data_IF_357282288582
#
_entry.id   IF_357282288582
#
_cell.length_a   1.000
_cell.length_b   1.000
_cell.length_c   1.000
_cell.angle_alpha   90.00
_cell.angle_beta   90.00
_cell.angle_gamma   90.00
#
_symmetry.space_group_name_H-M   'P 1'
#
loop_
_entity.id
_entity.type
_entity.pdbx_description
1 polymer ?
#
# COMPACT_ATOMS: atom_id res chain seq x y z
N UNK A 1 -6.58 -4.87 10.63
CA UNK A 1 -5.88 -4.29 12.04
C UNK A 1 -5.13 -2.96 11.71
N UNK A 2 -5.20 -2.13 10.68
CA UNK A 2 -4.53 -0.64 10.21
C UNK A 2 -3.39 -0.87 10.33
N UNK A 3 -2.73 -1.46 11.04
CA UNK A 3 -1.03 -1.86 10.37
C UNK A 3 -0.60 -1.86 9.50
N UNK A 4 0.74 -1.57 9.79
CA UNK A 4 1.78 -2.10 8.53
C UNK A 4 2.27 -3.71 9.26
N UNK A 5 1.57 -4.74 7.76
CA UNK A 5 2.28 -6.18 8.00
C UNK A 5 3.32 -6.38 7.08
N UNK A 6 4.39 -6.59 7.14
CA UNK A 6 5.61 -6.87 6.43
C UNK A 6 5.94 -9.27 6.13
N UNK A 7 6.14 -9.12 5.08
CA UNK A 7 6.60 -10.27 4.33
C UNK A 7 7.82 -10.38 3.89
N UNK A 8 8.70 -11.56 3.67
CA UNK A 8 9.57 -11.95 3.42
C UNK A 8 9.47 -13.16 2.60
N UNK A 9 10.11 -12.92 1.51
CA UNK A 9 10.07 -13.86 0.63
C UNK A 9 11.60 -14.20 -0.20
N UNK A 10 11.44 -15.18 -0.74
CA UNK A 10 13.15 -15.36 -1.43
C UNK A 10 12.75 -15.09 -2.62
N UNK A 11 13.58 -14.97 -3.46
CA UNK A 11 13.56 -14.67 -5.58
C UNK A 11 13.26 -15.32 -6.06
N UNK A 12 12.28 -15.01 -6.88
CA UNK A 12 11.40 -15.94 -8.04
C UNK A 12 10.19 -16.26 -7.26
N UNK A 13 10.67 -18.12 -7.20
CA UNK A 13 9.47 -18.78 -6.67
C UNK A 13 8.72 -17.90 -5.73
N UNK A 14 9.54 -17.99 -4.72
CA UNK A 14 9.20 -17.02 -3.45
C UNK A 14 8.37 -15.95 -3.43
N UNK A 15 8.91 -15.12 -4.21
CA UNK A 15 8.15 -13.72 -4.71
C UNK A 15 6.60 -13.91 -5.26
N UNK A 16 6.85 -15.00 -6.41
CA UNK A 16 5.73 -15.25 -7.02
C UNK A 16 4.75 -15.62 -6.39
N UNK A 17 5.06 -16.33 -5.48
CA UNK A 17 3.68 -16.78 -4.26
C UNK A 17 3.29 -15.92 -3.76
N UNK A 18 3.65 -14.52 -3.50
CA UNK A 18 2.99 -13.37 -2.57
C UNK A 18 2.25 -12.87 -3.27
N UNK A 19 2.27 -12.92 -4.68
CA UNK A 19 1.52 -12.09 -5.75
C UNK A 19 -0.06 -12.10 -4.94
N UNK A 20 -0.84 -13.35 -5.00
CA UNK A 20 -1.89 -13.65 -4.75
C UNK A 20 -2.50 -12.68 -3.53
N UNK A 21 -1.75 -12.70 -2.47
CA UNK A 21 -2.14 -12.35 -1.43
C UNK A 21 -1.49 -10.50 -1.53
N UNK A 22 -1.10 -10.36 -2.38
CA UNK A 22 -0.55 -8.86 -2.78
C UNK A 22 -1.79 -8.28 -3.14
N UNK A 23 -2.23 -8.93 -4.11
CA UNK A 23 -3.52 -8.68 -5.00
C UNK A 23 -4.68 -8.10 -4.25
N UNK A 24 -4.66 -9.30 -3.04
CA UNK A 24 -5.99 -8.93 -2.08
C UNK A 24 -5.42 -8.02 -1.22
N UNK A 25 -4.26 -7.48 -0.85
CA UNK A 25 -4.43 -6.41 -0.09
C UNK A 25 -4.30 -4.84 -1.04
N UNK A 26 -3.74 -4.92 -2.16
CA UNK A 26 -4.39 -4.07 -3.31
C UNK A 26 -5.48 -3.29 -3.07
N UNK A 27 -6.49 -4.98 -3.35
CA UNK A 27 -8.02 -4.61 -3.14
C UNK A 27 -8.56 -4.37 -2.11
N UNK A 28 -8.02 -4.62 -1.03
CA UNK A 28 -8.66 -4.66 0.55
C UNK A 28 -8.31 -2.96 1.24
N UNK A 29 -7.13 -2.69 0.27
CA UNK A 29 -6.60 -1.24 0.73
C UNK A 29 -5.87 -1.44 2.25
N UNK A 30 -4.93 -2.67 2.00
CA UNK A 30 -3.76 -2.72 3.05
C UNK A 30 -2.34 -2.69 2.89
N UNK A 31 -1.87 -2.11 4.05
CA UNK A 31 -0.61 -1.71 3.60
C UNK A 31 0.15 -3.17 4.21
N UNK A 32 0.63 -3.78 3.09
CA UNK A 32 1.71 -4.88 2.81
C UNK A 32 3.14 -4.48 2.68
N UNK A 33 3.96 -4.60 3.44
CA UNK A 33 5.66 -4.48 2.77
C UNK A 33 6.22 -6.09 2.56
N UNK A 34 6.29 -6.36 1.13
CA UNK A 34 7.16 -7.38 0.66
C UNK A 34 8.50 -6.86 0.61
N UNK A 35 9.31 -7.74 1.35
CA UNK A 35 10.94 -7.65 1.14
C UNK A 35 11.51 -8.65 0.69
N UNK A 36 12.00 -8.90 -0.69
CA UNK A 36 12.15 -10.04 -1.40
C UNK A 36 13.53 -10.20 -1.92
N UNK A 37 14.59 -10.60 -2.20
CA UNK A 37 15.65 -10.94 -2.75
C UNK A 37 15.25 -10.92 -4.05
N UNK A 38 16.76 -10.99 -4.91
CA UNK A 38 17.43 -11.08 -6.26
C UNK A 38 18.40 -11.61 -6.51
N UNK A 39 18.82 -12.02 -7.45
CA UNK A 39 19.98 -12.16 -8.41
C UNK A 39 21.07 -11.40 -7.58
N UNK A 40 22.17 -11.73 -7.61
CA UNK A 40 23.63 -10.57 -7.32
C UNK A 40 23.41 -9.38 -8.60
N UNK A 41 23.76 -8.93 -7.76
CA UNK A 41 23.77 -7.53 -9.34
C UNK A 41 24.83 -7.47 -10.16
N UNK A 42 25.81 -8.32 -10.21
CA UNK A 42 26.69 -8.54 -11.33
C UNK A 42 25.71 -9.57 -12.11
N UNK A 43 24.77 -10.31 -11.95
CA UNK A 43 24.11 -11.51 -12.80
C UNK A 43 23.01 -11.11 -13.34
N UNK A 44 22.23 -9.77 -12.23
CA UNK A 44 20.81 -9.20 -12.39
C UNK A 44 20.51 -8.53 -14.11
N UNK A 45 19.68 -9.50 -14.42
CA UNK A 45 18.79 -9.14 -15.76
C UNK A 45 20.00 -9.12 -17.10
N UNK A 46 21.15 -9.98 -17.14
CA UNK A 46 21.78 -11.08 -17.57
C UNK A 46 21.20 -11.77 -18.19
N UNK A 47 20.34 -12.58 -18.35
CA UNK A 47 19.54 -13.66 -18.70
C UNK A 47 20.46 -15.07 -18.37
N UNK A 48 21.36 -15.29 -17.21
CA UNK A 48 22.76 -16.05 -17.17
C UNK A 48 21.82 -17.49 -16.67
N UNK A 49 20.74 -17.44 -16.33
CA UNK A 49 19.97 -18.74 -15.40
C UNK A 49 20.38 -18.99 -14.26
N UNK A 50 20.50 -17.32 -13.25
CA UNK A 50 21.48 -17.42 -12.26
C UNK A 50 19.72 -18.40 -11.10
N UNK A 51 20.23 -19.04 -9.94
CA UNK A 51 19.30 -19.78 -8.89
C UNK A 51 17.83 -18.81 -8.82
N UNK A 52 17.07 -19.13 -9.06
CA UNK A 52 15.51 -18.55 -9.17
C UNK A 52 15.71 -16.79 -9.68
N UNK A 53 16.49 -16.61 -10.45
CA UNK A 53 16.38 -15.60 -11.37
C UNK A 53 15.31 -14.93 -11.83
N UNK A 54 14.87 -14.21 -11.64
CA UNK A 54 13.23 -13.89 -12.32
C UNK A 54 13.37 -12.70 -12.89
N UNK A 55 13.78 -12.33 -14.08
CA UNK A 55 14.13 -11.82 -15.43
C UNK A 55 13.41 -10.29 -15.18
N UNK A 56 11.64 -10.39 -14.92
CA UNK A 56 11.16 -9.06 -15.01
C UNK A 56 10.43 -9.01 -13.58
N UNK A 57 11.19 -9.46 -12.48
CA UNK A 57 10.41 -9.01 -11.02
C UNK A 57 9.68 -7.97 -10.07
N UNK A 58 10.56 -7.49 -10.70
CA UNK A 58 9.94 -6.04 -10.71
C UNK A 58 9.21 -5.54 -11.08
N UNK A 59 8.47 -5.79 -12.51
CA UNK A 59 7.38 -5.33 -13.17
C UNK A 59 6.43 -6.40 -12.44
N UNK A 60 6.57 -7.81 -12.34
CA UNK A 60 5.59 -8.64 -11.53
C UNK A 60 5.23 -8.10 -10.16
N UNK A 61 5.90 -7.50 -9.37
CA UNK A 61 5.24 -6.94 -8.09
C UNK A 61 4.37 -5.53 -8.72
N UNK A 62 5.27 -4.80 -9.32
CA UNK A 62 4.71 -3.49 -9.47
C UNK A 62 2.85 -3.90 -10.37
N UNK A 63 2.74 -4.70 -10.57
CA UNK A 63 1.18 -5.42 -10.89
C UNK A 63 0.56 -5.29 -9.57
N UNK A 64 1.21 -5.61 -8.78
CA UNK A 64 0.23 -5.28 -7.17
C UNK A 64 0.57 -4.60 -6.35
N UNK A 65 1.93 -3.80 -6.12
CA UNK A 65 2.15 -2.64 -5.39
C UNK A 65 2.42 -1.58 -6.22
N UNK A 66 2.18 -0.95 -5.26
CA UNK A 66 1.88 1.10 -6.21
C UNK A 66 3.15 1.11 -5.87
N UNK A 67 4.03 0.86 -5.26
CA UNK A 67 5.86 1.33 -5.24
C UNK A 67 6.31 -0.36 -5.16
N UNK A 68 7.29 -0.02 -6.06
CA UNK A 68 8.50 -0.70 -5.73
C UNK A 68 9.80 -0.30 -5.82
N UNK A 69 10.88 -0.69 -5.24
CA UNK A 69 12.09 -0.61 -5.26
C UNK A 69 12.82 -1.40 -5.28
N UNK A 70 13.96 -1.11 -5.72
CA UNK A 70 15.21 -2.23 -6.09
C UNK A 70 16.50 -1.48 -6.18
N UNK A 71 17.34 -1.61 -4.65
CA UNK A 71 18.57 -0.68 -4.88
C UNK A 71 19.26 -1.25 -5.70
N UNK A 72 20.87 -0.48 -5.87
CA UNK A 72 21.48 -1.79 -6.28
C UNK A 72 22.65 -1.07 -5.43
N UNK A 73 22.59 -0.37 -4.58
CA UNK A 73 23.62 -0.44 -3.51
C UNK A 73 23.25 -0.25 -2.24
N UNK A 74 24.12 -0.89 -1.40
CA UNK A 74 23.65 -1.01 0.04
C UNK A 74 23.25 0.47 1.19
N UNK A 75 23.68 1.34 0.56
CA UNK A 75 23.61 2.85 1.33
C UNK A 75 22.33 3.76 0.53
N UNK A 76 21.61 2.84 -0.68
CA UNK A 76 20.39 3.16 -1.07
C UNK A 76 19.01 2.40 -0.42
N UNK A 77 19.65 1.54 0.84
CA UNK A 77 18.39 0.49 1.45
C UNK A 77 17.67 1.79 1.91
N UNK A 78 18.18 2.43 2.78
CA UNK A 78 17.56 3.42 3.81
C UNK A 78 16.63 4.40 2.98
N UNK A 79 17.08 4.69 2.21
CA UNK A 79 16.12 5.97 0.79
C UNK A 79 15.03 5.16 0.37
N UNK A 80 15.44 3.55 -0.45
CA UNK A 80 14.51 3.09 -0.88
C UNK A 80 13.58 2.47 -0.11
N UNK A 81 13.67 1.96 1.01
CA UNK A 81 12.62 1.77 2.27
C UNK A 81 11.46 2.78 2.34
N UNK A 82 12.40 3.99 3.39
CA UNK A 82 11.60 4.97 3.14
C UNK A 82 10.61 5.25 2.35
N UNK A 83 10.78 5.47 1.15
CA UNK A 83 10.13 5.75 0.00
C UNK A 83 9.01 4.75 -0.41
N UNK A 84 9.28 3.18 -0.26
CA UNK A 84 8.17 2.51 -0.09
C UNK A 84 7.08 2.91 1.32
N UNK A 85 7.65 2.93 2.09
CA UNK A 85 6.86 2.90 3.47
C UNK A 85 6.16 4.41 2.86
N UNK A 86 6.39 5.34 3.17
CA UNK A 86 6.28 6.69 2.71
C UNK A 86 4.43 6.61 1.59
N UNK A 87 5.17 5.93 0.40
CA UNK A 87 4.01 5.77 -0.84
C UNK A 87 2.60 5.14 0.03
N UNK A 88 3.21 3.72 0.30
CA UNK A 88 2.26 2.91 1.51
C UNK A 88 1.23 3.95 2.33
N UNK A 89 1.61 4.76 3.08
CA UNK A 89 0.80 5.84 3.67
C UNK A 89 -0.01 6.89 3.09
N UNK A 90 0.52 6.88 2.01
CA UNK A 90 0.42 8.26 1.73
C UNK A 90 -0.77 7.60 0.30
N UNK A 91 -2.11 8.72 0.38
CA UNK A 91 -3.51 8.73 0.09
C UNK A 91 -4.31 7.08 0.18
N UNK A 92 -4.77 6.23 -0.30
CA UNK A 92 -5.72 4.89 -0.23
C UNK A 92 -3.96 4.13 -0.01
N UNK A 93 -4.65 3.32 1.81
CA UNK A 93 -3.70 2.05 1.80
C UNK A 93 -3.17 1.44 0.52
N UNK A 94 -2.13 0.95 0.60
CA UNK A 94 -1.66 -0.24 -0.68
C UNK A 94 -0.30 -0.79 -0.67
N UNK A 95 -0.15 -2.03 -0.96
CA UNK A 95 0.74 -2.94 -0.88
C UNK A 95 2.30 -2.18 -1.28
N UNK A 96 3.27 -2.37 -0.89
CA UNK A 96 4.94 -1.56 -1.51
C UNK A 96 5.73 -2.71 -1.42
N UNK A 97 7.03 -2.95 -2.28
CA UNK A 97 7.53 -4.31 -2.88
C UNK A 97 8.86 -3.45 -2.52
N UNK A 98 10.21 -4.27 -1.41
CA UNK A 98 11.36 -3.35 -1.66
C UNK A 98 12.47 -4.80 -1.91
N UNK A 99 13.17 -5.09 -3.19
CA UNK A 99 13.70 -6.62 -3.82
C UNK A 99 14.90 -5.56 -3.79
N UNK A 100 16.21 -6.89 -3.06
CA UNK A 100 17.32 -6.40 -2.74
C UNK A 100 17.99 -7.73 -2.97
N UNK A 101 18.82 -7.00 -4.03
CA UNK A 101 20.50 -8.14 -4.19
C UNK A 101 21.01 -8.62 -3.04
N UNK A 102 21.23 -9.98 -3.77
CA UNK A 102 21.58 -10.63 -2.94
C UNK A 102 23.28 -10.39 -2.03
N UNK A 103 24.26 -10.03 -2.75
CA UNK A 103 25.34 -9.00 -2.69
C UNK A 103 25.08 -7.86 -1.60
N UNK A 104 23.98 -7.42 -2.05
CA UNK A 104 23.75 -6.41 -1.36
C UNK A 104 23.39 -6.26 0.34
N UNK A 105 22.50 -7.54 0.39
CA UNK A 105 22.05 -8.38 1.71
C UNK A 105 23.17 -8.74 2.58
N UNK A 106 24.07 -8.98 1.50
CA UNK A 106 25.74 -9.25 2.19
C UNK A 106 26.68 -7.71 2.72
N UNK A 107 26.15 -7.01 1.96
CA UNK A 107 27.09 -5.88 2.26
C UNK A 107 27.37 -4.82 3.61
N UNK A 108 28.14 -4.26 3.69
CA UNK A 108 28.28 -3.38 5.42
C UNK A 108 27.20 -2.22 4.98
N UNK A 109 26.25 -2.24 5.54
CA UNK A 109 25.67 -0.99 5.88
C UNK A 109 25.39 -0.20 6.98
N UNK A 110 25.11 0.88 6.98
CA UNK A 110 24.63 1.87 8.45
C UNK A 110 23.14 1.28 8.64
N UNK A 111 22.99 1.58 9.99
CA UNK A 111 21.73 1.15 10.70
C UNK A 111 20.84 2.77 10.11
N UNK A 112 19.80 1.81 9.92
CA UNK A 112 18.04 2.63 8.95
C UNK A 112 17.32 2.84 10.16
N UNK A 113 17.02 4.28 10.52
CA UNK A 113 16.31 4.98 11.15
C UNK A 113 14.81 5.13 10.27
N UNK A 114 13.91 4.44 10.66
CA UNK A 114 12.50 4.70 10.27
C UNK A 114 11.77 5.06 11.02
N UNK A 115 11.00 6.24 10.77
CA UNK A 115 9.39 6.50 11.19
C UNK A 115 8.83 6.13 10.36
N UNK A 116 7.69 5.48 11.29
CA UNK A 116 6.22 5.18 10.09
C UNK A 116 5.62 6.66 10.20
N UNK A 117 5.42 6.79 8.78
CA UNK A 117 4.52 8.36 8.93
C UNK A 117 3.15 7.98 9.54
N UNK A 118 2.73 9.43 10.32
CA UNK A 118 1.08 9.65 10.88
C UNK A 118 0.47 9.42 9.72
N UNK A 119 -1.11 8.51 10.18
CA UNK A 119 -1.88 8.30 9.54
C UNK A 119 -2.40 10.15 9.47
N UNK A 120 -2.17 10.67 8.67
CA UNK A 120 -2.93 12.50 8.68
C UNK A 120 -4.12 11.87 7.82
N UNK A 121 -5.41 12.36 8.72
CA UNK A 121 -6.34 12.61 8.11
C UNK A 121 -6.69 13.83 7.42
N UNK A 122 -6.90 13.55 6.33
CA UNK A 122 -6.77 14.99 5.26
C UNK A 122 -8.90 15.29 5.80
N UNK A 123 -8.74 16.61 6.18
CA UNK A 123 -10.14 17.42 6.60
C UNK A 123 -10.44 17.93 5.21
N UNK A 124 -11.85 17.40 4.69
CA UNK A 124 -11.87 18.58 3.51
C UNK A 124 -12.02 19.94 3.97
N UNK A 125 -11.93 20.32 2.65
CA UNK A 125 -11.65 22.08 2.61
C UNK A 125 -13.68 22.72 2.72
N UNK A 126 -13.82 23.38 3.55
CA UNK A 126 -14.89 24.27 3.54
C UNK A 126 -15.68 24.31 2.70
N UNK A 127 -15.41 25.05 1.66
CA UNK A 127 -16.02 25.35 0.62
C UNK A 127 -16.60 23.94 0.16
N UNK A 128 -15.40 22.89 -0.11
CA UNK A 128 -15.92 21.64 -0.59
C UNK A 128 -17.10 20.89 0.31
N UNK A 129 -17.08 21.31 1.78
CA UNK A 129 -18.00 20.24 2.86
C UNK A 129 -19.16 21.39 2.42
N UNK A 130 -19.42 23.01 2.18
CA UNK A 130 -20.80 23.56 2.46
C UNK A 130 -21.06 22.78 0.71
N UNK A 131 -20.17 22.54 -0.12
CA UNK A 131 -20.99 22.57 -1.61
C UNK A 131 -21.66 21.55 -1.41
N UNK A 132 -21.32 19.90 -1.20
CA UNK A 132 -21.96 18.40 -0.29
C UNK A 132 -23.28 19.08 0.24
N UNK A 133 -23.07 19.88 1.31
CA UNK A 133 -24.33 20.05 2.27
C UNK A 133 -25.21 20.60 1.43
N UNK A 134 -24.75 21.38 0.51
CA UNK A 134 -26.08 21.91 0.03
C UNK A 134 -26.54 20.93 -1.42
N UNK A 135 -26.03 19.88 -1.90
CA UNK A 135 -26.49 19.25 -2.78
C UNK A 135 -27.24 18.19 -2.12
N UNK A 136 -26.84 18.30 -0.68
CA UNK A 136 -27.93 16.96 0.07
C UNK A 136 -29.09 17.49 0.56
N UNK A 137 -28.90 18.57 0.85
CA UNK A 137 -30.42 19.70 1.09
C UNK A 137 -31.16 20.13 -0.09
N UNK A 138 -30.56 19.85 -0.94
CA UNK A 138 -31.67 20.22 -2.62
C UNK A 138 -31.81 18.71 -3.00
N UNK A 139 -31.55 17.60 -2.72
CA UNK A 139 -31.44 15.87 -3.07
C UNK A 139 -32.81 15.61 -2.71
N UNK A 140 -33.79 15.11 -3.07
CA UNK A 140 -35.15 14.39 -2.69
C UNK A 140 -35.42 12.94 -2.79
N UNK A 141 -33.79 12.14 -3.02
CA UNK A 141 -34.00 10.78 -3.10
C UNK A 141 -32.19 10.45 -3.09
N UNK A 142 -31.71 10.53 -1.60
CA UNK A 142 -30.29 9.89 -1.68
C UNK A 142 -30.26 8.92 -1.00
N UNK A 143 -28.73 7.93 -1.43
CA UNK A 143 -28.53 7.00 -0.93
C UNK A 143 -27.04 7.17 -0.39
N UNK A 144 -26.97 6.60 0.57
CA UNK A 144 -25.41 6.29 1.13
C UNK A 144 -24.67 4.85 0.74
N UNK A 145 -23.58 5.10 0.10
CA UNK A 145 -22.63 4.49 -0.24
C UNK A 145 -21.52 4.02 0.66
N UNK A 146 -21.42 3.34 1.19
CA UNK A 146 -20.58 3.02 2.21
C UNK A 146 -19.59 2.18 2.39
N UNK A 147 -18.06 2.61 1.82
CA UNK A 147 -17.19 1.47 1.78
C UNK A 147 -16.19 1.66 2.72
N UNK A 148 -15.32 0.26 2.83
CA UNK A 148 -14.00 0.46 4.26
C UNK A 148 -13.24 1.44 4.52
N UNK A 149 -13.48 2.62 3.79
CA UNK A 149 -13.30 4.08 4.35
C UNK A 149 -13.87 4.46 5.76
N UNK A 150 -15.32 4.36 5.98
CA UNK A 150 -15.49 4.64 6.70
C UNK A 150 -15.05 3.98 7.98
N UNK A 151 -14.86 2.25 8.09
CA UNK A 151 -14.19 1.74 9.24
C UNK A 151 -13.01 2.10 9.82
N UNK A 152 -12.25 2.54 8.48
CA UNK A 152 -10.79 2.82 8.51
C UNK A 152 -10.66 4.33 8.81
N UNK A 153 -11.14 5.21 9.04
CA UNK A 153 -11.32 6.57 10.03
C UNK A 153 -12.14 6.87 10.89
N UNK A 154 -12.76 6.00 11.31
CA UNK A 154 -13.46 5.48 12.60
C UNK A 154 -14.90 6.62 12.49
N UNK A 155 -15.03 6.48 11.71
CA UNK A 155 -16.40 7.34 10.78
C UNK A 155 -17.75 6.82 11.30
N UNK A 156 -17.40 5.50 11.54
CA UNK A 156 -19.02 4.76 11.73
C UNK A 156 -20.18 5.29 12.25
N UNK A 157 -19.58 5.77 13.74
CA UNK A 157 -21.07 6.74 14.60
C UNK A 157 -21.14 8.31 13.87
N UNK A 158 -20.41 8.67 13.02
CA UNK A 158 -20.77 9.74 12.65
C UNK A 158 -21.79 9.38 11.16
N UNK A 159 -21.55 8.70 10.09
CA UNK A 159 -22.13 8.00 9.73
C UNK A 159 -23.56 7.60 10.05
N UNK A 160 -23.60 7.24 10.87
CA UNK A 160 -24.92 6.60 11.43
C UNK A 160 -25.79 7.96 12.21
N UNK A 161 -25.41 8.51 12.84
CA UNK A 161 -26.08 9.55 12.95
C UNK A 161 -25.91 10.58 11.90
N UNK A 162 -25.55 10.73 11.04
CA UNK A 162 -26.27 11.81 9.57
C UNK A 162 -27.20 10.91 9.09
N UNK A 163 -26.68 9.27 8.66
CA UNK A 163 -28.25 8.93 7.82
C UNK A 163 -29.70 8.38 8.77
N UNK A 164 -29.41 8.71 10.48
CA UNK A 164 -30.94 8.75 11.16
C UNK A 164 -31.03 10.10 11.14
N UNK A 165 -30.13 11.17 11.23
CA UNK A 165 -30.81 12.74 11.20
C UNK A 165 -31.10 13.11 9.76
N UNK A 166 -31.35 12.51 8.53
CA UNK A 166 -31.46 12.75 7.41
C UNK A 166 -32.02 11.80 6.82
N UNK A 167 -32.51 10.67 7.73
CA UNK A 167 -33.68 9.61 7.04
C UNK A 167 -32.84 9.09 5.89
N UNK A 168 -31.58 8.85 5.63
CA UNK A 168 -31.07 8.59 4.58
C UNK A 168 -30.77 6.97 4.60
N UNK A 169 -31.17 6.11 3.27
CA UNK A 169 -30.96 4.65 3.10
C UNK A 169 -28.86 4.52 3.28
N UNK A 170 -28.51 3.47 3.80
CA UNK A 170 -26.83 3.28 3.70
C UNK A 170 -26.96 1.72 2.89
N UNK A 171 -26.15 1.36 1.91
CA UNK A 171 -25.87 0.36 1.68
C UNK A 171 -24.11 0.19 2.17
N UNK A 172 -23.62 -0.87 2.40
CA UNK A 172 -22.08 -1.29 2.25
C UNK A 172 -21.52 -2.15 1.04
N UNK A 173 -20.11 -1.87 0.79
CA UNK A 173 -19.28 -2.70 0.17
C UNK A 173 -19.56 -4.03 0.73
N UNK A 174 -18.46 -4.81 -0.01
CA UNK A 174 -17.95 -6.17 0.59
C UNK A 174 -17.01 -6.34 1.19
N UNK A 175 -16.45 -5.00 0.76
CA UNK A 175 -15.04 -4.79 1.89
C UNK A 175 -15.17 -3.16 2.51
#
# INVERSE_FOLDING_TARGET
>A
TGKLGVMIASTGPGTSNTVTGLYEAQYGSSRVLVITGQAETAFYGKGLSYVHEAENQVAMLSSVCRRVESPRHADQLGSALCSVINDMYTGRPAPGALEIPIDIQYAPAQPIAISLPDNELFAPDEDQLSAVVKRLQASRKTVVVAGGGVISSGASSALLSLAEKLDLPVITTVD
#
